data_IF_009516062121
#
_entry.id   IF_009516062121
#
_cell.length_a   1.000
_cell.length_b   1.000
_cell.length_c   1.000
_cell.angle_alpha   90.00
_cell.angle_beta   90.00
_cell.angle_gamma   90.00
#
_symmetry.space_group_name_H-M   'P 1'
#
loop_
_entity.id
_entity.type
_entity.pdbx_description
1 polymer ?
#
# COMPACT_ATOMS: atom_id res chain seq x y z
N UNK A 1 -8.49 13.23 9.79
CA UNK A 1 -9.39 12.01 9.79
C UNK A 1 -9.06 11.27 11.13
N UNK A 2 -10.25 10.91 11.59
CA UNK A 2 -10.05 10.64 13.25
C UNK A 2 -10.11 8.86 12.97
N UNK A 3 -9.20 8.03 13.37
CA UNK A 3 -9.29 6.75 12.71
C UNK A 3 -8.72 5.99 14.19
N UNK A 4 -9.25 5.57 14.88
CA UNK A 4 -8.46 4.83 15.99
C UNK A 4 -7.27 3.62 15.75
N UNK A 5 -6.50 3.82 16.28
CA UNK A 5 -5.51 2.88 15.80
C UNK A 5 -5.56 1.20 15.96
N UNK A 6 -6.01 1.15 16.99
CA UNK A 6 -6.59 -0.07 17.64
C UNK A 6 -8.44 -0.31 17.77
N UNK A 7 -9.33 -1.65 17.45
CA UNK A 7 -10.48 -1.53 18.21
C UNK A 7 -10.45 -1.32 19.58
N UNK A 8 -9.44 -1.51 20.03
CA UNK A 8 -9.50 -1.92 21.49
C UNK A 8 -9.42 -0.69 22.15
N UNK A 9 -9.26 0.49 21.55
CA UNK A 9 -9.10 1.74 22.27
C UNK A 9 -10.87 2.23 21.93
N UNK A 10 -11.73 1.90 21.59
CA UNK A 10 -12.83 1.95 20.86
C UNK A 10 -14.23 1.48 22.04
N UNK A 11 -14.59 2.14 23.09
CA UNK A 11 -15.43 1.37 23.86
C UNK A 11 -16.64 1.51 23.66
N UNK A 12 -17.29 1.08 23.59
CA UNK A 12 -19.23 1.05 23.36
C UNK A 12 -20.36 0.89 24.80
N UNK A 13 -20.85 1.94 24.62
CA UNK A 13 -22.26 1.72 25.97
C UNK A 13 -23.57 2.12 25.22
N UNK A 14 -24.77 1.51 25.75
CA UNK A 14 -25.66 1.79 25.19
C UNK A 14 -26.80 2.61 26.46
N UNK A 15 -26.02 3.61 27.45
CA UNK A 15 -26.41 4.53 27.99
C UNK A 15 -25.32 6.14 27.94
N UNK A 16 -26.32 7.07 28.34
CA UNK A 16 -25.87 7.89 28.08
C UNK A 16 -24.22 8.68 29.25
N UNK A 17 -23.05 8.77 28.49
CA UNK A 17 -21.64 8.38 29.21
C UNK A 17 -21.01 9.52 30.22
N UNK A 18 -22.41 10.42 29.91
CA UNK A 18 -21.92 12.36 30.79
C UNK A 18 -22.23 11.67 32.26
N UNK A 19 -23.46 11.44 32.71
CA UNK A 19 -23.29 10.88 34.24
C UNK A 19 -22.17 10.27 34.93
N UNK A 20 -20.99 9.43 33.44
CA UNK A 20 -20.44 8.59 34.46
C UNK A 20 -19.37 8.93 34.83
N UNK A 21 -18.52 10.34 34.54
CA UNK A 21 -18.03 11.53 34.73
C UNK A 21 -17.36 11.19 36.39
N UNK A 22 -15.91 10.48 36.46
CA UNK A 22 -15.42 10.25 37.88
C UNK A 22 -15.80 8.94 37.90
N UNK A 23 -16.37 7.85 37.29
CA UNK A 23 -16.56 6.48 37.39
C UNK A 23 -15.36 5.77 36.41
N UNK A 24 -15.52 4.78 36.49
CA UNK A 24 -14.50 3.51 36.40
C UNK A 24 -14.80 3.62 34.68
N UNK A 25 -13.54 3.24 33.98
CA UNK A 25 -13.66 3.10 32.48
C UNK A 25 -12.58 2.24 32.11
N UNK A 26 -12.28 1.32 31.14
CA UNK A 26 -11.11 0.24 30.85
C UNK A 26 -9.83 1.22 30.38
N UNK A 27 -8.62 0.64 30.90
CA UNK A 27 -7.34 1.64 30.71
C UNK A 27 -6.83 2.05 29.11
N UNK A 28 -7.82 1.01 28.34
CA UNK A 28 -6.95 1.30 26.78
C UNK A 28 -8.61 2.02 25.95
N UNK A 29 -9.36 2.55 26.35
CA UNK A 29 -10.31 3.29 25.87
C UNK A 29 -10.48 5.05 25.94
N UNK A 30 -10.06 5.17 24.52
CA UNK A 30 -9.43 6.54 24.23
C UNK A 30 -10.47 6.99 23.45
N UNK A 31 -11.47 6.09 23.10
CA UNK A 31 -12.98 7.37 22.22
C UNK A 31 -13.95 5.96 22.85
N UNK A 32 -15.16 6.51 22.57
CA UNK A 32 -16.24 5.91 22.97
C UNK A 32 -17.51 6.42 22.64
N UNK A 33 -18.46 4.72 21.64
CA UNK A 33 -19.28 5.29 20.93
C UNK A 33 -20.57 5.01 21.99
N UNK A 34 -21.50 6.08 21.86
CA UNK A 34 -22.32 5.69 22.53
C UNK A 34 -24.07 5.46 21.53
N UNK A 35 -24.25 4.42 22.08
CA UNK A 35 -25.54 3.52 21.08
C UNK A 35 -26.62 4.41 21.95
N UNK A 36 -27.76 5.23 21.58
CA UNK A 36 -28.64 5.86 21.97
C UNK A 36 -29.85 5.68 21.51
N UNK A 37 -31.23 5.85 21.88
CA UNK A 37 -32.75 5.83 21.70
C UNK A 37 -32.30 6.93 20.46
N UNK A 38 -31.32 7.95 20.38
CA UNK A 38 -31.29 8.99 19.51
C UNK A 38 -30.43 9.17 18.26
N UNK A 39 -29.85 7.96 18.35
CA UNK A 39 -28.56 7.38 17.49
C UNK A 39 -27.25 7.55 18.01
N UNK A 40 -26.50 7.56 17.30
CA UNK A 40 -25.33 7.31 18.08
C UNK A 40 -24.78 8.85 18.22
N UNK A 41 -23.83 8.76 19.08
CA UNK A 41 -22.71 9.63 19.68
C UNK A 41 -21.49 9.28 20.15
N UNK A 42 -20.23 9.87 19.48
CA UNK A 42 -19.15 9.02 19.50
C UNK A 42 -17.88 10.48 20.29
N UNK A 43 -17.67 10.05 21.19
CA UNK A 43 -16.55 11.09 22.45
C UNK A 43 -15.14 10.58 22.04
N UNK A 44 -14.31 11.43 22.39
CA UNK A 44 -13.03 11.22 22.56
C UNK A 44 -12.96 11.00 24.14
N UNK A 45 -12.01 10.21 24.83
CA UNK A 45 -12.21 9.87 26.61
C UNK A 45 -10.95 10.76 27.04
N UNK A 46 -10.90 11.24 28.35
CA UNK A 46 -9.74 11.29 28.84
C UNK A 46 -9.77 10.82 30.10
N UNK A 47 -8.67 9.71 30.77
CA UNK A 47 -9.08 8.94 31.84
C UNK A 47 -7.92 9.19 32.86
N UNK A 48 -7.62 8.82 33.75
CA UNK A 48 -6.63 9.03 34.77
C UNK A 48 -6.22 7.83 36.11
N UNK A 49 -4.84 7.52 36.24
CA UNK A 49 -4.84 6.90 37.37
C UNK A 49 -4.17 5.14 36.57
N UNK A 50 -4.11 4.37 37.24
CA UNK A 50 -2.60 3.10 37.05
C UNK A 50 -4.13 1.77 36.89
N UNK A 51 -3.22 1.05 36.14
CA UNK A 51 -4.45 -0.64 36.55
C UNK A 51 -5.56 -0.65 35.58
N UNK A 52 -6.15 -1.62 35.21
CA UNK A 52 -6.90 -1.94 33.81
C UNK A 52 -8.30 -1.44 34.26
N UNK A 53 -8.74 -0.15 35.51
CA UNK A 53 -10.02 0.52 35.10
C UNK A 53 -9.56 2.18 35.55
N UNK A 54 -9.47 2.99 34.89
CA UNK A 54 -8.73 4.23 35.49
C UNK A 54 -10.48 5.10 35.45
N UNK A 55 -10.47 6.20 36.23
CA UNK A 55 -11.02 7.51 37.04
C UNK A 55 -11.66 7.86 35.40
N UNK A 56 -12.99 8.01 34.84
CA UNK A 56 -13.10 8.71 33.74
C UNK A 56 -13.14 10.68 34.36
N UNK A 57 -12.49 11.71 33.11
CA UNK A 57 -11.92 12.85 33.25
C UNK A 57 -13.08 13.22 32.90
N UNK A 58 -13.12 13.61 31.77
CA UNK A 58 -13.66 13.96 30.75
C UNK A 58 -14.43 13.07 29.35
N UNK A 59 -15.33 13.18 28.59
CA UNK A 59 -16.12 13.37 27.51
C UNK A 59 -15.95 14.24 26.67
N UNK A 60 -15.30 14.48 25.26
CA UNK A 60 -15.02 15.73 24.26
C UNK A 60 -16.01 14.98 22.84
N UNK A 61 -17.23 15.71 22.58
CA UNK A 61 -18.23 14.83 22.00
C UNK A 61 -17.07 15.29 20.38
N UNK A 62 -17.38 14.06 19.67
CA UNK A 62 -16.31 13.77 18.12
C UNK A 62 -17.60 13.78 17.11
N UNK A 63 -18.55 13.27 17.23
CA UNK A 63 -19.80 13.36 16.19
C UNK A 63 -21.56 13.11 16.67
N UNK A 64 -22.11 13.50 16.07
CA UNK A 64 -23.43 12.76 17.12
C UNK A 64 -24.40 12.71 15.74
N UNK A 65 -25.46 12.08 16.01
CA UNK A 65 -26.82 12.07 15.05
C UNK A 65 -26.84 11.75 13.54
N UNK A 66 -27.08 12.97 13.13
CA UNK A 66 -26.62 12.55 11.38
C UNK A 66 -25.49 12.49 10.51
N UNK A 67 -24.44 13.60 11.34
CA UNK A 67 -22.97 13.17 11.34
C UNK A 67 -22.37 11.94 11.67
N UNK A 68 -23.16 10.97 11.81
CA UNK A 68 -22.93 9.28 11.55
C UNK A 68 -23.53 8.34 11.02
N UNK A 69 -23.20 7.74 9.90
CA UNK A 69 -23.39 6.25 9.86
C UNK A 69 -23.04 5.21 10.33
N UNK A 70 -24.02 4.02 10.34
CA UNK A 70 -23.03 2.55 10.41
C UNK A 70 -22.91 1.97 9.88
N UNK A 71 -22.06 1.40 8.91
CA UNK A 71 -21.92 0.00 7.70
C UNK A 71 -22.58 -1.07 8.74
N UNK A 72 -23.41 -1.24 7.54
CA UNK A 72 -24.43 -2.54 7.61
C UNK A 72 -23.20 -4.08 7.42
N UNK A 73 -22.20 -4.38 6.88
CA UNK A 73 -21.62 -5.10 6.11
C UNK A 73 -20.49 -5.17 7.12
N UNK A 74 -20.37 -6.26 7.53
CA UNK A 74 -18.95 -6.36 8.52
C UNK A 74 -17.88 -6.72 7.52
N UNK A 75 -16.83 -6.15 7.98
CA UNK A 75 -15.35 -5.96 7.64
C UNK A 75 -14.21 -5.78 8.47
N UNK A 76 -13.40 -6.63 8.20
CA UNK A 76 -11.81 -6.82 8.99
C UNK A 76 -11.86 -5.37 9.36
N UNK A 77 -11.66 -5.44 10.48
CA UNK A 77 -11.09 -4.27 11.52
C UNK A 77 -9.94 -4.19 11.54
N UNK A 78 -9.37 -4.80 10.88
CA UNK A 78 -7.71 -4.97 10.66
C UNK A 78 -7.05 -4.05 9.08
N UNK A 79 -8.35 -4.27 8.45
CA UNK A 79 -8.02 -3.92 7.06
C UNK A 79 -8.49 -2.52 6.96
N UNK A 80 -7.19 -1.29 7.13
CA UNK A 80 -6.91 -0.07 7.61
C UNK A 80 -7.40 0.80 6.30
N UNK A 81 -7.02 0.35 4.89
CA UNK A 81 -7.18 0.70 4.20
C UNK A 81 -8.66 0.76 3.34
N UNK A 82 -8.73 -0.67 3.02
CA UNK A 82 -10.50 -0.82 3.13
C UNK A 82 -11.54 0.22 3.76
N UNK A 83 -11.06 0.06 5.39
CA UNK A 83 -12.02 0.87 5.74
C UNK A 83 -12.50 2.46 5.60
N UNK A 84 -11.31 3.03 5.02
CA UNK A 84 -10.54 4.20 4.78
C UNK A 84 -11.45 4.27 3.22
N UNK A 85 -11.78 3.27 2.16
CA UNK A 85 -12.03 3.68 1.06
C UNK A 85 -13.50 3.06 1.04
N UNK A 86 -14.31 2.44 2.10
CA UNK A 86 -15.64 2.25 2.11
C UNK A 86 -16.02 3.57 2.72
N UNK A 87 -15.17 4.01 3.74
CA UNK A 87 -15.64 5.61 4.47
C UNK A 87 -16.03 6.66 3.44
N UNK A 88 -15.01 6.92 2.51
CA UNK A 88 -15.44 8.08 1.69
C UNK A 88 -16.04 8.51 1.24
N UNK A 89 -16.67 7.32 0.40
CA UNK A 89 -18.58 7.16 -0.41
C UNK A 89 -19.29 7.41 0.43
N UNK A 90 -19.32 7.43 1.96
CA UNK A 90 -20.26 7.38 2.48
C UNK A 90 -20.21 8.49 3.70
N UNK A 91 -19.20 9.11 3.22
CA UNK A 91 -19.21 10.56 3.94
C UNK A 91 -20.00 11.68 3.28
N UNK A 92 -20.59 12.25 2.84
CA UNK A 92 -21.67 12.93 2.21
C UNK A 92 -22.79 13.84 2.60
N UNK A 93 -22.78 15.34 2.43
CA UNK A 93 -23.86 15.82 2.87
C UNK A 93 -23.48 16.31 4.70
N UNK A 94 -24.36 16.03 5.18
CA UNK A 94 -23.83 15.96 6.90
C UNK A 94 -23.27 14.84 7.55
N UNK A 95 -22.92 14.13 6.85
CA UNK A 95 -22.44 12.89 7.22
C UNK A 95 -20.73 12.52 6.94
N UNK A 96 -19.92 12.69 8.25
CA UNK A 96 -18.69 12.57 7.90
C UNK A 96 -17.83 11.69 8.94
N UNK A 97 -18.69 10.66 9.55
CA UNK A 97 -18.33 9.86 10.49
C UNK A 97 -18.90 8.32 9.94
N UNK A 98 -18.30 7.32 10.33
CA UNK A 98 -18.86 6.03 9.48
C UNK A 98 -18.08 4.71 10.84
N UNK A 99 -19.68 3.99 11.18
CA UNK A 99 -19.04 3.19 12.01
C UNK A 99 -18.98 1.57 11.37
N UNK A 100 -17.60 1.36 12.22
CA UNK A 100 -18.27 -0.56 11.39
C UNK A 100 -17.56 -1.19 12.61
N UNK A 101 -18.59 -2.28 12.35
CA UNK A 101 -18.57 -3.76 13.16
C UNK A 101 -17.44 -4.85 11.97
N UNK A 102 -16.87 -5.24 13.29
CA UNK A 102 -16.19 -6.61 13.08
C UNK A 102 -16.63 -7.63 12.69
N UNK A 103 -15.89 -9.12 12.13
CA UNK A 103 -16.97 -10.09 12.21
C UNK A 103 -16.91 -10.66 13.94
N UNK A 104 -15.60 -10.60 14.48
CA UNK A 104 -15.79 -10.56 16.11
C UNK A 104 -16.70 -9.84 16.98
N UNK A 105 -17.76 -8.85 16.15
CA UNK A 105 -18.43 -7.66 16.51
C UNK A 105 -17.56 -6.48 17.58
N UNK A 106 -16.26 -6.13 17.19
CA UNK A 106 -15.38 -5.17 18.02
C UNK A 106 -15.98 -4.68 16.76
N UNK A 107 -15.91 -2.97 17.70
CA UNK A 107 -16.45 -1.88 16.57
C UNK A 107 -15.54 -0.88 16.65
N UNK A 108 -15.35 -0.03 15.22
CA UNK A 108 -14.02 1.01 15.14
C UNK A 108 -14.97 1.91 14.29
N UNK A 109 -14.51 3.24 14.67
CA UNK A 109 -15.68 4.26 13.10
C UNK A 109 -14.01 5.72 12.41
N UNK A 110 -14.65 5.71 11.56
CA UNK A 110 -13.77 6.59 10.61
C UNK A 110 -14.21 8.11 10.80
N UNK A 111 -13.56 9.30 11.04
CA UNK A 111 -14.64 10.40 10.66
C UNK A 111 -13.62 11.35 9.90
N UNK A 112 -13.92 12.24 8.87
CA UNK A 112 -13.08 12.81 8.02
C UNK A 112 -12.47 11.83 7.03
N UNK A 113 -12.62 10.76 6.86
CA UNK A 113 -11.51 9.83 5.78
C UNK A 113 -11.30 10.45 4.66
N UNK A 114 -9.72 10.36 4.76
CA UNK A 114 -8.95 10.92 3.66
C UNK A 114 -8.00 9.66 3.12
N UNK A 115 -7.56 9.63 1.76
CA UNK A 115 -6.32 8.65 1.18
C UNK A 115 -5.18 9.14 1.03
N UNK A 116 -5.43 10.69 2.03
CA UNK A 116 -3.79 11.66 2.01
C UNK A 116 -2.70 10.44 2.96
N UNK A 117 -3.26 9.81 3.87
CA UNK A 117 -2.56 8.68 4.85
C UNK A 117 -1.95 7.41 4.51
N UNK A 118 -2.91 6.92 3.29
CA UNK A 118 -2.95 5.68 2.57
C UNK A 118 -1.62 6.17 1.07
N UNK A 119 -0.29 4.78 1.46
CA UNK A 119 0.57 4.92 1.09
C UNK A 119 0.23 4.48 -0.53
N UNK A 120 0.75 4.28 -1.83
CA UNK A 120 0.20 3.87 -2.98
C UNK A 120 1.47 3.40 -3.55
N UNK A 121 1.24 1.80 -3.65
CA UNK A 121 2.99 1.27 -4.25
C UNK A 121 2.03 0.95 -5.73
N UNK A 122 2.99 1.25 -7.05
CA UNK A 122 3.09 0.80 -7.83
C UNK A 122 3.62 -0.55 -8.22
N UNK A 123 2.82 -1.22 -8.50
CA UNK A 123 3.08 -2.63 -9.48
C UNK A 123 3.11 -2.08 -10.55
N UNK A 124 4.97 -2.55 -11.26
CA UNK A 124 5.48 -2.45 -12.50
C UNK A 124 5.26 -4.25 -12.81
N UNK A 125 4.91 -4.63 -13.91
CA UNK A 125 4.60 -5.90 -14.50
C UNK A 125 4.97 -5.73 -15.49
N UNK A 126 5.30 -7.22 -16.52
CA UNK A 126 4.90 -7.16 -17.75
C UNK A 126 4.57 -8.34 -18.00
N UNK A 127 3.73 -7.86 -19.74
CA UNK A 127 3.04 -8.28 -20.51
C UNK A 127 3.13 -8.90 -21.75
N UNK A 128 2.96 -10.33 -22.18
CA UNK A 128 2.27 -11.32 -21.55
C UNK A 128 3.35 -11.65 -21.13
N UNK A 129 3.44 -13.17 -20.38
CA UNK A 129 2.38 -13.64 -20.39
C UNK A 129 0.93 -13.41 -19.71
N UNK A 130 -0.27 -13.66 -19.95
CA UNK A 130 -1.88 -13.64 -18.99
C UNK A 130 -1.71 -14.53 -17.77
N UNK A 131 -1.91 -14.03 -16.66
CA UNK A 131 -1.89 -12.87 -15.95
C UNK A 131 -0.86 -12.05 -15.58
N UNK A 132 -0.69 -10.89 -15.69
CA UNK A 132 0.88 -10.60 -15.08
C UNK A 132 0.81 -10.98 -13.90
N UNK A 133 1.90 -12.20 -13.33
CA UNK A 133 1.84 -12.56 -12.33
C UNK A 133 1.80 -12.10 -11.09
N UNK A 134 2.72 -11.33 -10.58
CA UNK A 134 3.40 -10.31 -9.69
C UNK A 134 2.12 -9.42 -9.12
N UNK A 135 1.41 -9.05 -10.43
CA UNK A 135 -0.18 -7.71 -10.08
C UNK A 135 -0.90 -8.86 -9.65
N UNK A 136 -1.37 -9.97 -10.61
CA UNK A 136 -2.23 -11.06 -9.90
C UNK A 136 -2.14 -11.91 -8.62
N UNK A 137 -0.46 -11.83 -7.88
CA UNK A 137 -0.52 -12.61 -6.74
C UNK A 137 -0.66 -11.28 -5.48
N UNK A 138 -0.17 -9.96 -6.35
CA UNK A 138 -0.90 -8.83 -5.11
C UNK A 138 -1.86 -8.81 -4.68
N UNK A 139 -3.13 -8.89 -6.21
CA UNK A 139 -4.01 -8.86 -5.58
C UNK A 139 -4.95 -10.02 -5.12
N UNK A 140 -4.59 -11.02 -5.02
CA UNK A 140 -4.32 -12.15 -4.12
C UNK A 140 -4.74 -11.74 -2.64
N UNK A 141 -3.27 -11.40 -2.60
CA UNK A 141 -2.59 -10.68 -1.10
C UNK A 141 -3.80 -9.74 -0.47
N UNK A 142 -3.89 -8.59 -1.14
CA UNK A 142 -4.66 -7.98 -0.56
C UNK A 142 -6.58 -8.15 -0.31
N UNK A 143 -6.76 -9.42 -1.72
CA UNK A 143 -8.23 -9.98 -0.64
C UNK A 143 -7.97 -10.72 0.34
N UNK A 144 -7.21 -11.24 0.93
CA UNK A 144 -6.44 -11.82 1.80
C UNK A 144 -6.81 -11.23 3.16
N UNK A 145 -6.68 -9.81 3.11
CA UNK A 145 -6.62 -9.04 3.90
C UNK A 145 -5.21 -8.96 4.95
N UNK A 146 -4.17 -9.85 4.61
CA UNK A 146 -2.94 -9.93 5.04
C UNK A 146 -2.06 -8.90 5.05
N UNK A 147 -2.16 -7.85 3.63
CA UNK A 147 -1.78 -6.46 4.23
C UNK A 147 -2.49 -5.28 4.18
N UNK A 148 -3.88 -5.69 5.37
CA UNK A 148 -4.60 -4.53 5.54
C UNK A 148 -4.25 -3.74 6.74
N UNK A 149 -3.44 -4.32 7.86
CA UNK A 149 -3.09 -2.81 8.56
C UNK A 149 -1.52 -2.74 7.85
N UNK A 150 -1.16 -2.26 6.77
CA UNK A 150 0.42 -1.97 6.24
C UNK A 150 -0.18 -0.44 6.11
N UNK A 151 -1.66 0.33 6.14
CA UNK A 151 -2.59 1.19 5.67
C UNK A 151 -1.43 1.85 3.72
N UNK A 152 -1.62 0.75 3.08
CA UNK A 152 -1.50 0.59 1.69
C UNK A 152 -2.52 0.49 0.72
N UNK A 153 -2.24 0.68 -0.98
CA UNK A 153 -2.92 0.49 -1.75
C UNK A 153 -1.97 0.36 -2.99
N UNK A 154 -2.66 -0.05 -4.22
CA UNK A 154 -1.66 -0.62 -4.71
C UNK A 154 -2.37 -0.01 -6.08
N UNK A 155 -1.54 0.49 -7.34
CA UNK A 155 -1.62 0.63 -8.91
C UNK A 155 -1.01 0.19 -9.63
N UNK A 156 -1.32 -0.41 -11.04
CA UNK A 156 -0.48 -1.17 -11.48
C UNK A 156 -0.26 -0.49 -13.15
N UNK A 157 1.15 -0.35 -13.18
CA UNK A 157 1.33 -0.90 -14.36
C UNK A 157 2.07 -1.52 -15.07
N UNK A 158 1.22 -2.14 -16.16
CA UNK A 158 2.02 -2.92 -17.10
C UNK A 158 2.43 -2.38 -18.09
N UNK A 159 3.70 -2.85 -18.60
CA UNK A 159 4.52 -2.76 -19.75
C UNK A 159 4.29 -4.32 -20.99
N UNK A 160 3.11 -3.98 -21.72
CA UNK A 160 3.17 -4.00 -22.65
C UNK A 160 3.94 -4.95 -23.53
N UNK A 161 4.35 -5.95 -24.19
CA UNK A 161 5.59 -6.10 -25.32
C UNK A 161 4.98 -6.79 -26.56
N UNK A 162 3.31 -6.38 -26.87
CA UNK A 162 2.83 -6.69 -27.77
C UNK A 162 2.56 -5.71 -28.68
N UNK A 163 3.24 -4.56 -28.00
CA UNK A 163 3.61 -3.23 -29.02
C UNK A 163 4.56 -3.45 -29.73
N UNK A 164 5.63 -4.09 -29.44
CA UNK A 164 6.85 -4.62 -30.23
C UNK A 164 6.48 -6.15 -31.29
N UNK A 165 5.51 -6.67 -31.27
CA UNK A 165 5.01 -8.00 -32.35
C UNK A 165 5.83 -7.49 -33.31
N UNK A 166 6.32 -8.90 -33.78
CA UNK A 166 6.72 -8.76 -35.72
C UNK A 166 7.13 -10.04 -36.14
N UNK A 167 7.62 -10.43 -37.08
CA UNK A 167 7.96 -11.46 -37.94
C UNK A 167 9.47 -11.68 -37.47
N UNK A 168 10.01 -10.19 -37.33
CA UNK A 168 11.95 -10.40 -37.11
C UNK A 168 12.62 -9.51 -35.55
N UNK A 169 11.14 -10.39 -34.85
CA UNK A 169 11.51 -9.98 -33.17
C UNK A 169 11.39 -10.95 -32.66
N UNK A 170 12.67 -11.15 -31.71
CA UNK A 170 13.08 -11.97 -30.98
C UNK A 170 12.60 -11.65 -29.28
N UNK A 171 11.69 -12.56 -29.07
CA UNK A 171 11.43 -12.49 -27.75
C UNK A 171 11.75 -13.60 -26.55
N UNK A 172 12.37 -13.33 -25.18
CA UNK A 172 13.07 -14.32 -24.02
C UNK A 172 12.37 -15.61 -23.91
N UNK A 173 11.01 -15.93 -24.32
CA UNK A 173 10.72 -17.20 -24.11
C UNK A 173 8.72 -17.14 -24.51
N UNK A 174 8.59 -18.33 -25.17
CA UNK A 174 7.85 -18.84 -26.09
C UNK A 174 6.29 -18.43 -25.24
N UNK A 175 6.17 -18.61 -23.51
CA UNK A 175 5.21 -18.74 -22.89
C UNK A 175 4.52 -17.36 -22.72
N UNK A 176 4.67 -16.24 -23.69
CA UNK A 176 4.82 -14.66 -24.39
C UNK A 176 3.84 -15.08 -25.35
N UNK A 177 3.34 -15.90 -25.97
CA UNK A 177 2.56 -16.35 -27.30
C UNK A 177 2.55 -15.46 -28.19
N UNK A 178 3.51 -14.04 -28.16
CA UNK A 178 3.85 -12.76 -28.84
C UNK A 178 4.09 -13.41 -30.70
N UNK A 179 3.39 -12.97 -31.44
CA UNK A 179 4.05 -12.87 -32.94
C UNK A 179 5.80 -12.65 -32.88
N UNK A 180 6.47 -13.60 -33.26
CA UNK A 180 7.93 -13.14 -33.40
C UNK A 180 8.55 -14.87 -32.82
N UNK A 181 9.88 -14.73 -33.11
CA UNK A 181 10.21 -15.70 -32.71
C UNK A 181 10.93 -15.81 -30.80
N UNK A 182 11.65 -17.00 -30.53
CA UNK A 182 11.55 -16.84 -29.15
C UNK A 182 13.15 -17.28 -28.55
N UNK A 183 13.98 -16.98 -28.10
CA UNK A 183 15.30 -17.33 -27.52
C UNK A 183 15.24 -18.81 -26.78
N UNK A 184 14.26 -19.45 -26.38
CA UNK A 184 14.04 -20.69 -25.44
C UNK A 184 13.74 -21.49 -26.40
N UNK A 185 13.07 -21.76 -27.45
CA UNK A 185 12.77 -22.68 -28.62
C UNK A 185 13.38 -22.50 -29.93
N UNK A 186 13.09 -20.92 -30.67
CA UNK A 186 13.71 -21.03 -31.66
C UNK A 186 15.33 -21.21 -31.88
N UNK A 187 15.26 -21.79 -33.36
CA UNK A 187 16.63 -22.01 -33.77
C UNK A 187 17.25 -21.20 -35.27
N UNK A 188 16.31 -20.65 -35.56
CA UNK A 188 16.62 -20.20 -37.08
C UNK A 188 16.03 -18.44 -37.13
N UNK A 189 16.69 -18.05 -36.29
CA UNK A 189 17.33 -16.82 -35.58
C UNK A 189 17.47 -15.53 -37.12
N UNK A 190 17.19 -14.87 -37.48
CA UNK A 190 17.64 -13.98 -38.84
C UNK A 190 18.31 -13.20 -38.55
N UNK A 191 19.52 -12.21 -39.02
CA UNK A 191 20.36 -11.59 -38.81
C UNK A 191 19.60 -9.99 -39.02
N UNK A 192 20.35 -9.04 -38.49
CA UNK A 192 18.99 -7.90 -37.97
C UNK A 192 17.92 -7.93 -37.15
N UNK A 193 17.43 -8.65 -36.69
CA UNK A 193 16.49 -8.87 -35.05
C UNK A 193 16.76 -7.75 -34.63
N UNK A 194 15.15 -7.91 -34.00
CA UNK A 194 14.80 -6.90 -32.88
C UNK A 194 14.80 -8.02 -31.64
N UNK A 195 15.82 -7.73 -30.63
CA UNK A 195 15.61 -8.32 -29.40
C UNK A 195 14.83 -7.31 -28.62
N UNK A 196 13.72 -8.09 -28.15
CA UNK A 196 12.73 -7.55 -27.28
C UNK A 196 13.05 -8.20 -25.68
N UNK A 197 13.66 -7.71 -24.65
CA UNK A 197 14.24 -8.64 -23.77
C UNK A 197 15.09 -7.57 -22.67
N UNK A 198 15.02 -7.94 -21.31
CA UNK A 198 15.85 -7.84 -20.29
C UNK A 198 17.43 -8.21 -20.82
N UNK A 199 18.67 -7.50 -20.31
CA UNK A 199 20.13 -7.41 -20.00
C UNK A 199 19.96 -9.27 -20.14
N UNK A 200 19.84 -10.33 -19.57
CA UNK A 200 19.69 -11.45 -19.42
C UNK A 200 19.54 -12.33 -20.72
N UNK A 201 18.43 -11.57 -21.76
CA UNK A 201 18.16 -12.01 -22.71
C UNK A 201 19.35 -11.64 -23.67
N UNK A 202 19.89 -10.72 -23.80
CA UNK A 202 21.17 -10.00 -24.51
C UNK A 202 21.95 -10.97 -24.59
N UNK A 203 22.32 -11.27 -23.17
CA UNK A 203 23.04 -12.12 -23.28
C UNK A 203 23.36 -13.74 -23.46
N UNK A 204 21.95 -14.15 -23.74
CA UNK A 204 21.95 -15.66 -24.33
C UNK A 204 21.76 -15.37 -25.77
N UNK A 205 21.27 -14.28 -26.39
CA UNK A 205 21.58 -14.05 -27.84
C UNK A 205 22.48 -13.99 -28.33
N UNK A 206 23.81 -12.92 -28.02
CA UNK A 206 25.11 -12.79 -28.03
C UNK A 206 25.58 -14.25 -27.91
N UNK A 207 25.51 -15.48 -26.83
CA UNK A 207 26.01 -16.26 -26.39
C UNK A 207 25.46 -17.51 -27.87
N UNK A 208 24.47 -17.27 -28.20
CA UNK A 208 23.52 -18.53 -29.14
C UNK A 208 23.85 -17.83 -30.21
N UNK A 209 23.86 -16.71 -30.58
CA UNK A 209 24.45 -16.21 -32.17
C UNK A 209 25.08 -15.31 -32.42
N UNK A 210 26.52 -15.47 -32.01
CA UNK A 210 27.71 -14.56 -32.10
C UNK A 210 28.24 -13.69 -33.11
N UNK A 211 27.18 -14.42 -34.26
CA UNK A 211 27.71 -13.79 -35.92
C UNK A 211 26.72 -12.94 -36.30
N UNK A 212 25.29 -12.76 -35.54
CA UNK A 212 24.04 -12.20 -35.75
C UNK A 212 23.85 -10.69 -35.46
N UNK A 213 23.83 -9.55 -36.32
CA UNK A 213 23.67 -8.72 -36.09
C UNK A 213 22.09 -8.08 -34.99
N UNK A 214 22.09 -7.15 -34.27
CA UNK A 214 20.75 -6.95 -33.58
C UNK A 214 20.32 -5.54 -32.92
N UNK A 215 19.04 -4.94 -32.84
CA UNK A 215 18.82 -3.90 -32.63
C UNK A 215 18.07 -4.34 -30.71
N UNK A 216 18.75 -4.28 -29.78
CA UNK A 216 17.95 -3.94 -28.29
C UNK A 216 16.95 -2.87 -27.42
N UNK A 217 15.90 -3.83 -27.37
CA UNK A 217 14.70 -2.82 -26.55
C UNK A 217 14.74 -3.53 -25.08
N UNK A 218 15.09 -2.85 -24.72
CA UNK A 218 15.47 -3.09 -22.54
C UNK A 218 13.95 -3.02 -22.29
N UNK A 219 13.41 -4.37 -22.07
CA UNK A 219 12.02 -4.31 -21.03
C UNK A 219 12.18 -4.42 -19.74
N UNK A 220 13.73 -4.54 -18.84
CA UNK A 220 13.85 -4.36 -17.71
C UNK A 220 12.85 -3.46 -17.21
N UNK A 221 11.71 -3.38 -15.73
CA UNK A 221 12.07 -2.27 -15.41
C UNK A 221 12.97 -1.32 -14.20
N UNK A 222 13.71 -2.15 -13.95
CA UNK A 222 15.09 -1.39 -13.14
C UNK A 222 15.34 -0.42 -14.34
N UNK A 223 15.62 -0.95 -15.49
CA UNK A 223 16.45 -0.08 -16.61
C UNK A 223 15.79 1.40 -17.09
N UNK A 224 14.86 1.24 -16.35
CA UNK A 224 13.61 2.77 -16.54
C UNK A 224 13.22 3.23 -17.74
N UNK A 225 13.88 2.90 -19.05
CA UNK A 225 13.78 3.42 -20.13
C UNK A 225 12.42 2.93 -21.05
N UNK A 226 11.86 1.79 -20.75
CA UNK A 226 9.77 2.02 -21.08
C UNK A 226 9.67 2.47 -20.13
N UNK A 227 9.62 2.77 -18.79
CA UNK A 227 9.10 3.03 -17.67
C UNK A 227 9.61 3.39 -16.62
N UNK A 228 9.54 4.78 -15.99
CA UNK A 228 9.93 5.15 -15.01
C UNK A 228 9.14 5.68 -13.78
N UNK A 229 8.86 4.87 -12.91
CA UNK A 229 8.26 4.99 -11.61
C UNK A 229 8.38 6.05 -11.10
N UNK A 230 6.62 6.53 -10.46
CA UNK A 230 6.47 7.94 -10.20
C UNK A 230 6.18 7.69 -8.39
N UNK A 231 5.90 6.52 -8.03
CA UNK A 231 5.57 6.57 -6.73
C UNK A 231 6.26 4.98 -6.40
N UNK A 232 6.51 4.74 -5.17
CA UNK A 232 7.15 3.73 -4.45
C UNK A 232 6.83 2.73 -5.19
N UNK A 233 7.57 1.83 -5.54
CA UNK A 233 6.94 0.25 -6.47
C UNK A 233 7.75 -1.06 -6.42
N UNK A 234 6.99 -2.23 -6.77
CA UNK A 234 7.39 -3.44 -6.71
C UNK A 234 7.55 -4.11 -7.93
N UNK A 235 8.36 -4.73 -8.13
CA UNK A 235 8.73 -5.42 -9.29
C UNK A 235 9.15 -6.71 -9.39
N UNK A 236 9.61 -7.55 -10.44
CA UNK A 236 10.11 -8.80 -10.49
C UNK A 236 11.29 -8.64 -11.74
N UNK A 237 12.17 -9.69 -10.84
CA UNK A 237 13.91 -10.04 -11.90
C UNK A 237 13.81 -11.53 -11.59
N UNK A 238 14.54 -12.05 -12.80
CA UNK A 238 14.90 -12.86 -12.83
C UNK A 238 16.03 -13.63 -12.00
N UNK A 239 17.31 -12.36 -12.04
CA UNK A 239 18.27 -12.82 -10.93
C UNK A 239 18.12 -12.58 -9.75
N UNK A 240 17.80 -13.26 -8.76
CA UNK A 240 18.22 -13.39 -7.40
C UNK A 240 18.99 -12.60 -6.86
N UNK A 241 19.98 -11.88 -7.16
CA UNK A 241 21.29 -11.02 -6.70
C UNK A 241 20.62 -10.01 -6.75
N UNK A 242 19.86 -9.24 -7.79
CA UNK A 242 18.96 -8.21 -7.93
C UNK A 242 17.78 -8.15 -7.01
N UNK A 243 17.11 -9.00 -6.42
CA UNK A 243 16.12 -9.10 -5.49
C UNK A 243 16.57 -8.47 -4.44
N UNK A 244 15.72 -7.33 -3.58
CA UNK A 244 15.54 -6.61 -2.21
C UNK A 244 15.32 -5.35 -2.99
N UNK A 245 15.78 -4.56 -1.51
CA UNK A 245 15.34 -3.00 -2.08
C UNK A 245 16.44 -2.24 -3.09
N UNK A 246 15.81 -1.35 -3.52
CA UNK A 246 16.13 -0.70 -4.46
C UNK A 246 15.31 0.76 -4.70
N UNK A 247 16.50 1.53 -4.87
CA UNK A 247 16.25 3.39 -5.20
C UNK A 247 16.75 3.32 -6.53
N UNK A 248 15.44 3.80 -7.31
CA UNK A 248 15.57 4.65 -8.73
C UNK A 248 15.00 5.60 -8.98
N UNK A 249 16.69 6.54 -9.20
CA UNK A 249 16.25 7.76 -10.01
C UNK A 249 15.73 8.45 -8.16
N UNK A 250 15.89 8.14 -6.84
CA UNK A 250 15.13 9.02 -5.94
C UNK A 250 13.69 8.08 -5.71
N UNK A 251 12.99 7.28 -5.83
CA UNK A 251 12.05 6.67 -5.90
C UNK A 251 12.25 5.06 -4.96
N UNK A 252 12.21 4.60 -4.05
CA UNK A 252 11.93 3.94 -3.06
C UNK A 252 11.25 2.46 -3.69
N UNK A 253 12.01 1.24 -4.04
CA UNK A 253 11.01 0.17 -4.74
C UNK A 253 11.53 -1.34 -4.11
N UNK A 254 10.85 -2.11 -4.47
CA UNK A 254 11.11 -3.50 -3.81
C UNK A 254 11.16 -4.60 -5.08
N UNK A 255 12.44 -5.28 -4.88
CA UNK A 255 12.53 -6.58 -5.89
C UNK A 255 12.33 -7.55 -5.87
N UNK A 256 11.07 -8.48 -6.53
CA UNK A 256 11.19 -9.65 -6.05
C UNK A 256 11.94 -10.98 -6.88
N UNK A 257 11.88 -12.28 -6.72
CA UNK A 257 12.35 -13.19 -8.01
C UNK A 257 11.22 -13.68 -8.90
N UNK A 258 11.61 -14.13 -9.65
CA UNK A 258 10.52 -14.25 -10.35
C UNK A 258 9.73 -15.67 -9.92
N UNK A 259 10.96 -16.31 -9.52
CA UNK A 259 9.94 -17.68 -8.85
C UNK A 259 9.67 -17.61 -7.34
N UNK A 260 9.98 -16.13 -6.53
CA UNK A 260 8.77 -15.63 -5.32
C UNK A 260 7.98 -16.07 -5.30
N UNK A 261 7.95 -16.63 -3.89
CA UNK A 261 6.71 -17.55 -3.34
C UNK A 261 5.86 -16.11 -2.75
N UNK A 262 4.30 -16.08 -2.38
CA UNK A 262 3.51 -15.18 -2.06
C UNK A 262 4.09 -14.28 -0.71
N UNK A 263 4.54 -15.06 -0.02
CA UNK A 263 5.41 -15.05 1.22
C UNK A 263 6.68 -14.13 1.00
N UNK A 264 7.17 -14.12 0.16
CA UNK A 264 8.65 -13.12 -0.50
C UNK A 264 8.01 -11.87 -0.47
N UNK A 265 6.83 -11.89 -1.58
CA UNK A 265 6.12 -10.82 -1.55
C UNK A 265 5.64 -10.10 -0.97
N UNK A 266 5.05 -10.79 0.60
CA UNK A 266 4.24 -10.02 1.50
C UNK A 266 5.53 -9.30 2.00
N UNK A 267 6.75 -10.03 2.57
CA UNK A 267 8.27 -9.58 3.33
C UNK A 267 8.24 -8.41 2.39
N UNK A 268 8.53 -8.50 0.87
CA UNK A 268 9.14 -7.47 0.15
C UNK A 268 8.14 -6.21 0.37
N UNK A 269 6.90 -6.03 0.09
CA UNK A 269 5.84 -5.31 0.49
C UNK A 269 6.11 -4.72 2.08
N UNK A 270 6.34 -5.80 3.03
CA UNK A 270 6.13 -4.99 4.40
C UNK A 270 7.84 -4.07 4.83
N UNK A 271 8.79 -4.22 4.32
CA UNK A 271 10.00 -3.79 4.50
C UNK A 271 9.97 -2.32 3.53
N UNK A 272 9.49 -2.52 2.61
CA UNK A 272 9.40 -1.14 1.68
C UNK A 272 8.50 -0.64 2.12
N UNK A 273 7.43 -0.47 2.89
CA UNK A 273 6.41 0.57 3.96
C UNK A 273 7.58 1.03 5.05
N UNK A 274 8.03 0.25 5.68
CA UNK A 274 9.11 0.08 6.89
C UNK A 274 10.11 1.09 6.35
N UNK A 275 10.86 0.97 5.32
CA UNK A 275 11.74 2.08 4.57
C UNK A 275 11.09 2.99 4.49
N UNK A 276 9.77 2.86 3.61
CA UNK A 276 9.45 4.66 3.36
C UNK A 276 8.74 5.33 4.78
N UNK A 277 8.64 4.97 5.77
CA UNK A 277 7.93 5.68 7.30
C UNK A 277 9.04 5.51 7.85
N UNK A 278 10.16 5.15 7.59
CA UNK A 278 11.29 5.66 8.27
C UNK A 278 12.06 7.09 7.74
N UNK A 279 11.88 6.92 6.24
CA UNK A 279 12.18 8.12 5.66
C UNK A 279 11.44 9.54 5.73
N UNK A 280 10.32 9.01 5.91
CA UNK A 280 9.28 10.36 6.24
C UNK A 280 10.03 10.67 7.53
N UNK A 281 9.56 9.85 8.39
CA UNK A 281 9.87 10.08 10.04
C UNK A 281 11.41 11.20 9.96
N UNK A 282 11.92 10.49 9.41
CA UNK A 282 13.63 11.47 9.53
C UNK A 282 13.56 12.59 8.61
N UNK A 283 13.10 13.02 7.14
CA UNK A 283 12.54 14.23 6.57
C UNK A 283 12.03 14.71 7.93
N UNK A 284 11.26 14.75 8.47
CA UNK A 284 10.14 15.35 9.35
C UNK A 284 11.11 16.26 10.50
N UNK A 285 11.90 15.05 11.44
CA UNK A 285 12.82 15.68 12.03
C UNK A 285 13.88 16.10 12.00
N UNK A 286 14.23 16.31 10.43
CA UNK A 286 15.41 16.93 9.85
C UNK A 286 14.69 18.74 9.41
N UNK A 287 13.28 19.05 9.04
CA UNK A 287 12.33 20.37 8.99
C UNK A 287 12.78 20.76 10.04
N UNK A 288 12.21 19.89 11.47
CA UNK A 288 11.65 20.69 12.76
C UNK A 288 13.27 21.18 13.24
N UNK A 289 14.44 20.16 12.85
CA UNK A 289 15.63 20.69 13.18
C UNK A 289 16.27 21.79 12.93
N UNK A 290 15.80 22.29 11.26
CA UNK A 290 16.09 23.26 10.51
C UNK A 290 15.50 24.46 11.20
N UNK A 291 14.20 24.32 11.30
CA UNK A 291 13.35 25.68 11.43
C UNK A 291 14.15 26.22 12.83
N UNK A 292 14.15 25.16 14.44
CA UNK A 292 14.63 25.25 15.16
C UNK A 292 15.75 26.66 15.59
N UNK A 293 16.57 25.84 13.92
CA UNK A 293 17.81 26.65 13.65
C UNK A 293 17.98 27.83 13.19
N UNK A 294 16.92 28.16 12.54
CA UNK A 294 16.65 29.69 11.72
C UNK A 294 15.85 30.82 12.78
N UNK A 295 14.94 30.19 13.58
CA UNK A 295 14.63 30.44 14.87
C UNK A 295 15.62 31.29 15.73
N UNK A 296 16.70 30.44 15.93
CA UNK A 296 17.57 30.74 17.15
C UNK A 296 18.65 32.00 16.35
N UNK A 297 18.28 31.99 15.28
CA UNK A 297 19.21 33.36 14.73
C UNK A 297 19.17 34.46 14.46
N UNK A 298 17.58 34.67 15.27
CA UNK A 298 17.01 36.16 14.99
C UNK A 298 16.56 36.70 16.44
N UNK A 299 17.67 36.62 16.94
CA UNK A 299 17.45 37.56 18.03
C UNK A 299 19.03 37.95 18.16
N UNK A 300 19.13 39.20 17.56
CA UNK A 300 20.20 40.26 17.61
C UNK A 300 20.37 40.54 18.99
N UNK A 301 21.42 40.05 20.20
CA UNK A 301 21.80 40.89 21.32
C UNK A 301 22.68 42.24 20.72
#
# INVERSE_FOLDING_TARGET
MIFPADYKSVGMTRTDPTGRIGGPIYFTTEYLIAELPSGYEIYKVKSEGEGLLRKLISLELIARGKEITKLKEKLDSHDRTKLIECALPLCKGAVNTVIFEGMDRHTTFIQDPSLHEVMEIEIIDIVPPEPPWLDFAIQRLVRSGILGELNIRFSTKLIDLRQFEGEKVVFPCHASELKGKYLDTDTDIENNSMLVGCDISKQIFELRYPNLTYKHINMCPLKTELYLPTKPFITRCCQSKKSGMVNLNGIDGAVVHWGASEYDIVDAIRMLVRIINGNIENKEKNIMNNQKKHESRNYPW
#
